data_IF_250300800132
#
_entry.id   IF_250300800132
#
_cell.length_a   1.000
_cell.length_b   1.000
_cell.length_c   1.000
_cell.angle_alpha   90.00
_cell.angle_beta   90.00
_cell.angle_gamma   90.00
#
_symmetry.space_group_name_H-M   'P 1'
#
loop_
_entity.id
_entity.type
_entity.pdbx_description
1 polymer ?
#
# COMPACT_ATOMS: atom_id res chain seq x y z
N UNK A 1 12.76 13.86 7.75
CA UNK A 1 11.24 13.02 7.54
C UNK A 1 10.72 11.85 7.88
N UNK A 2 9.98 11.78 8.86
CA UNK A 2 9.05 11.22 9.35
C UNK A 2 8.35 10.23 8.89
N UNK A 3 8.31 8.54 9.28
CA UNK A 3 8.07 7.42 8.14
C UNK A 3 7.01 6.76 9.50
N UNK A 4 5.40 6.68 8.75
CA UNK A 4 4.94 5.40 9.49
C UNK A 4 4.92 4.38 8.77
N UNK A 5 5.36 3.13 8.95
CA UNK A 5 5.62 1.99 8.71
C UNK A 5 4.52 0.68 8.57
N UNK A 6 3.57 0.90 7.97
CA UNK A 6 2.54 -0.29 8.38
C UNK A 6 3.04 -1.69 6.96
N UNK A 7 3.11 -2.47 7.94
CA UNK A 7 3.46 -4.32 7.37
C UNK A 7 2.34 -5.07 7.66
N UNK A 8 1.76 -5.70 6.08
CA UNK A 8 1.13 -6.65 5.99
C UNK A 8 1.50 -7.80 6.93
N UNK A 9 1.02 -9.04 7.04
CA UNK A 9 0.90 -10.22 7.47
C UNK A 9 -0.11 -11.00 6.68
N UNK A 10 -0.36 -10.98 4.89
CA UNK A 10 -1.34 -11.48 4.39
C UNK A 10 -1.59 -12.78 4.23
N UNK A 11 -2.63 -13.08 4.20
CA UNK A 11 -2.90 -14.71 4.16
C UNK A 11 -2.86 -14.85 2.69
N UNK A 12 -2.73 -16.62 2.24
CA UNK A 12 -3.20 -17.50 1.00
C UNK A 12 -4.24 -16.98 0.52
N UNK A 13 -4.36 -16.09 -0.69
CA UNK A 13 -5.21 -16.59 -1.89
C UNK A 13 -5.27 -17.72 -2.03
N UNK A 14 -6.61 -18.23 -2.14
CA UNK A 14 -7.31 -19.44 -2.49
C UNK A 14 -7.12 -19.80 -3.97
N UNK A 15 -6.32 -20.76 -4.10
CA UNK A 15 -5.98 -21.18 -5.95
C UNK A 15 -7.39 -21.57 -6.45
N UNK A 16 -8.39 -21.96 -6.09
CA UNK A 16 -10.08 -22.22 -6.56
C UNK A 16 -10.22 -21.07 -7.19
N UNK A 17 -10.30 -19.82 -6.60
CA UNK A 17 -10.87 -18.26 -7.48
C UNK A 17 -10.55 -18.53 -8.62
N UNK A 18 -9.84 -19.22 -9.83
CA UNK A 18 -9.00 -19.07 -10.55
C UNK A 18 -10.06 -19.85 -11.55
N UNK A 19 -11.35 -20.18 -11.68
CA UNK A 19 -12.06 -20.94 -12.49
C UNK A 19 -13.88 -20.05 -12.94
N UNK A 20 -13.41 -19.00 -12.11
CA UNK A 20 -14.87 -18.03 -12.84
C UNK A 20 -14.04 -16.85 -13.61
N UNK A 21 -13.66 -16.82 -14.90
CA UNK A 21 -13.77 -15.89 -15.85
C UNK A 21 -15.14 -15.00 -15.54
N UNK A 22 -15.23 -14.51 -14.45
CA UNK A 22 -15.75 -12.96 -14.30
C UNK A 22 -15.04 -11.39 -14.58
N UNK A 23 -15.69 -10.74 -15.37
CA UNK A 23 -14.81 -9.79 -15.85
C UNK A 23 -14.77 -9.19 -14.89
N UNK A 24 -13.04 -9.03 -15.07
CA UNK A 24 -12.44 -7.72 -13.82
C UNK A 24 -13.65 -6.03 -13.47
N UNK A 25 -14.89 -7.29 -12.16
CA UNK A 25 -15.27 -5.81 -11.77
C UNK A 25 -14.49 -6.07 -10.80
N UNK A 26 -13.73 -4.33 -10.66
CA UNK A 26 -12.80 -4.20 -9.39
C UNK A 26 -13.83 -3.60 -7.98
N UNK A 27 -14.64 -4.58 -7.29
CA UNK A 27 -14.97 -4.27 -6.22
C UNK A 27 -13.94 -4.23 -5.07
N UNK A 28 -13.12 -3.42 -5.20
CA UNK A 28 -11.93 -2.99 -3.88
C UNK A 28 -13.18 -2.33 -2.99
N UNK A 29 -14.07 -3.02 -2.31
CA UNK A 29 -14.52 -2.18 -1.37
C UNK A 29 -13.72 -1.74 -0.18
N UNK A 30 -14.14 -0.32 0.15
CA UNK A 30 -13.79 0.36 1.72
C UNK A 30 -13.02 -0.92 2.54
N UNK A 31 -11.58 -0.98 3.03
CA UNK A 31 -10.92 -2.24 3.83
C UNK A 31 -10.69 -1.39 5.45
N UNK A 32 -11.77 -0.27 5.48
CA UNK A 32 -11.99 0.77 6.57
C UNK A 32 -12.42 -0.01 7.92
N UNK A 33 -13.10 -1.11 7.73
CA UNK A 33 -14.18 -1.75 8.67
C UNK A 33 -13.68 -2.89 9.25
N UNK A 34 -12.44 -3.05 8.94
CA UNK A 34 -11.30 -4.12 9.61
C UNK A 34 -10.18 -3.38 9.87
N UNK A 35 -9.07 -4.16 10.66
CA UNK A 35 -7.77 -3.84 10.72
C UNK A 35 -7.04 -4.46 9.65
N UNK A 36 -6.68 -2.82 9.10
CA UNK A 36 -6.02 -3.12 7.89
C UNK A 36 -5.23 -1.88 7.27
N UNK A 37 -4.07 -1.91 6.38
CA UNK A 37 -3.28 -0.50 6.32
C UNK A 37 -4.52 0.46 5.51
N UNK A 38 -5.30 0.18 5.46
CA UNK A 38 -6.38 1.46 5.43
C UNK A 38 -6.79 2.25 6.45
N UNK A 39 -7.34 0.84 7.32
CA UNK A 39 -8.04 1.39 8.52
C UNK A 39 -6.67 2.27 9.39
N UNK A 40 -5.64 1.43 9.08
CA UNK A 40 -4.77 1.81 10.38
C UNK A 40 -4.51 3.41 9.70
N UNK A 41 -4.38 3.71 8.35
CA UNK A 41 -4.06 4.86 8.00
C UNK A 41 -4.72 6.15 7.57
N UNK A 42 -6.53 5.31 8.18
CA UNK A 42 -7.44 6.80 8.31
C UNK A 42 -6.93 6.74 10.09
N UNK A 43 -7.02 6.06 10.82
CA UNK A 43 -6.60 6.94 11.72
C UNK A 43 -5.41 7.78 12.46
N UNK A 44 -4.27 7.49 11.24
CA UNK A 44 -3.26 8.22 11.71
C UNK A 44 -3.87 9.52 10.67
N UNK A 45 -4.07 10.07 9.87
CA UNK A 45 -4.80 11.34 9.05
C UNK A 45 -5.11 12.26 9.89
N UNK A 46 -4.93 13.44 9.85
CA UNK A 46 -5.54 14.68 10.72
C UNK A 46 -6.80 14.89 9.93
N UNK A 47 -7.77 15.91 10.32
CA UNK A 47 -8.39 16.22 9.85
C UNK A 47 -8.14 17.66 9.03
N UNK A 48 -8.57 18.00 7.56
CA UNK A 48 -8.18 18.87 7.02
C UNK A 48 -6.60 19.02 6.92
N UNK A 49 -6.40 17.79 6.65
CA UNK A 49 -4.79 17.65 5.63
C UNK A 49 -4.87 17.64 4.69
N UNK A 50 -3.58 18.28 3.72
CA UNK A 50 -3.51 17.79 2.30
C UNK A 50 -2.32 16.83 2.05
N UNK A 51 -3.32 16.02 1.22
CA UNK A 51 -2.50 14.68 0.88
C UNK A 51 -2.19 14.34 -0.17
N UNK A 52 -0.93 13.34 -0.12
CA UNK A 52 -0.37 13.38 -1.65
C UNK A 52 -0.94 11.65 -1.70
N UNK A 53 -1.58 11.10 -2.33
CA UNK A 53 -1.59 9.42 -2.69
C UNK A 53 -0.65 9.08 -3.66
N UNK A 54 0.36 8.49 -3.48
CA UNK A 54 0.91 7.63 -4.58
C UNK A 54 0.46 6.49 -4.87
N UNK A 55 0.12 5.75 -6.22
CA UNK A 55 -0.45 4.87 -6.28
C UNK A 55 -2.03 4.65 -5.66
N UNK A 56 -2.93 5.39 -5.78
CA UNK A 56 -4.10 5.43 -5.06
C UNK A 56 -5.27 4.61 -5.59
N UNK A 57 -4.82 3.78 -6.78
CA UNK A 57 -5.85 2.62 -7.37
C UNK A 57 -7.02 3.46 -7.50
N UNK A 58 -8.32 2.85 -6.72
CA UNK A 58 -9.64 3.03 -7.23
C UNK A 58 -9.81 4.30 -6.06
N UNK A 59 -8.55 4.87 -4.95
CA UNK A 59 -9.11 5.61 -4.36
C UNK A 59 -9.92 5.90 -3.46
N UNK A 60 -10.85 4.12 -2.94
CA UNK A 60 -11.80 4.12 -1.52
C UNK A 60 -10.76 4.73 -0.42
N UNK A 61 -10.06 4.72 -0.03
CA UNK A 61 -9.45 5.67 1.12
C UNK A 61 -9.61 6.76 1.04
N UNK A 62 -8.82 7.40 -0.21
CA UNK A 62 -8.77 8.83 -0.74
C UNK A 62 -10.11 9.65 -0.30
N UNK A 63 -11.18 8.69 -0.73
CA UNK A 63 -12.83 9.46 -0.70
C UNK A 63 -13.38 9.50 0.72
N UNK A 64 -12.94 8.12 1.60
CA UNK A 64 -13.35 8.63 3.14
C UNK A 64 -12.77 9.43 4.08
N UNK A 65 -11.29 9.82 3.19
CA UNK A 65 -10.41 10.57 3.64
C UNK A 65 -11.47 12.24 3.41
N UNK A 66 -12.03 12.48 2.69
CA UNK A 66 -12.41 13.71 2.14
C UNK A 66 -13.68 14.25 2.70
N UNK A 67 -14.32 12.60 2.49
CA UNK A 67 -15.89 12.44 2.97
C UNK A 67 -16.01 13.09 4.66
N UNK A 68 -14.82 11.96 5.37
CA UNK A 68 -15.30 11.81 6.80
C UNK A 68 -14.38 13.39 7.63
N UNK A 69 -13.52 13.42 6.84
CA UNK A 69 -12.01 14.54 7.33
C UNK A 69 -11.80 15.93 6.37
N UNK A 70 -12.88 15.76 5.68
CA UNK A 70 -12.00 16.98 5.09
C UNK A 70 -11.28 17.06 4.42
N UNK A 71 -10.44 16.13 3.89
CA UNK A 71 -8.82 16.46 3.54
C UNK A 71 -8.88 16.35 1.78
N UNK A 72 -7.84 17.29 1.83
CA UNK A 72 -7.48 17.65 -0.03
C UNK A 72 -6.46 16.65 -0.33
N UNK A 73 -7.00 15.95 -1.11
CA UNK A 73 -5.78 14.62 -1.92
C UNK A 73 -5.71 15.34 -3.05
N UNK A 74 -4.52 14.94 -3.08
CA UNK A 74 -3.61 14.90 -5.16
C UNK A 74 -3.51 13.29 -5.30
N UNK A 75 -3.96 12.97 -6.16
CA UNK A 75 -3.48 11.09 -6.41
C UNK A 75 -3.05 11.50 -7.64
N UNK A 76 -2.54 9.97 -7.40
CA UNK A 76 -0.98 9.74 -8.40
C UNK A 76 -0.87 8.00 -9.08
N UNK A 77 -1.29 7.72 -9.92
CA UNK A 77 -1.27 5.93 -10.42
C UNK A 77 -0.83 5.64 -11.69
N UNK A 78 -0.72 4.53 -12.14
CA UNK A 78 -0.15 4.35 -13.80
C UNK A 78 -1.65 4.49 -14.46
N UNK A 79 -2.46 4.27 -13.73
CA UNK A 79 -3.31 3.99 -14.97
C UNK A 79 -4.54 5.08 -14.60
N UNK A 80 -5.02 5.40 -16.11
CA UNK A 80 -6.09 6.55 -15.98
C UNK A 80 -7.45 6.10 -15.41
N UNK A 81 -7.49 6.42 -13.90
CA UNK A 81 -8.99 5.79 -13.46
C UNK A 81 -10.35 6.85 -13.58
N UNK A 82 -11.32 6.22 -14.02
CA UNK A 82 -12.21 6.82 -14.67
C UNK A 82 -13.35 7.47 -13.59
N UNK A 83 -12.78 7.28 -12.41
CA UNK A 83 -13.81 7.64 -11.48
C UNK A 83 -13.58 8.09 -10.21
N UNK A 84 -12.32 9.42 -10.06
CA UNK A 84 -12.25 9.62 -9.42
C UNK A 84 -12.05 11.58 -8.99
N UNK A 85 -13.28 11.99 -9.75
CA UNK A 85 -13.89 12.99 -9.89
C UNK A 85 -13.92 14.07 -8.22
N UNK A 86 -13.65 13.12 -7.54
CA UNK A 86 -14.02 13.46 -6.25
C UNK A 86 -12.49 14.01 -5.45
N UNK A 87 -11.08 13.64 -6.10
CA UNK A 87 -9.78 14.07 -6.31
C UNK A 87 -9.75 15.57 -6.58
N UNK A 88 -8.60 16.22 -5.97
CA UNK A 88 -8.13 17.85 -5.91
C UNK A 88 -7.87 17.52 -7.77
N UNK A 89 -6.81 17.14 -7.43
CA UNK A 89 -5.83 16.68 -8.92
C UNK A 89 -5.84 15.16 -9.09
N UNK A 90 -5.96 14.80 -10.24
CA UNK A 90 -5.14 13.33 -10.62
C UNK A 90 -4.11 13.23 -11.34
N UNK A 91 -3.39 12.34 -11.71
CA UNK A 91 -1.96 12.49 -12.89
C UNK A 91 -1.41 10.97 -12.76
N UNK A 92 -1.71 10.66 -14.06
CA UNK A 92 -1.29 9.33 -15.06
C UNK A 92 0.30 9.47 -14.89
N UNK A 93 1.38 8.34 -13.63
CA UNK A 93 2.06 8.99 -13.88
C UNK A 93 2.79 7.39 -13.79
N UNK A 94 3.54 6.81 -14.76
CA UNK A 94 4.72 5.81 -14.23
C UNK A 94 6.06 5.93 -13.63
N UNK A 95 5.82 5.39 -12.30
CA UNK A 95 6.94 5.90 -11.12
C UNK A 95 8.10 5.34 -11.03
N UNK A 96 8.39 4.11 -12.22
CA UNK A 96 9.52 3.57 -13.11
C UNK A 96 10.09 4.46 -13.74
N UNK A 97 9.53 5.13 -14.31
CA UNK A 97 9.84 6.16 -15.56
C UNK A 97 9.99 7.69 -15.50
N UNK A 98 9.21 8.02 -14.76
CA UNK A 98 8.74 9.57 -14.73
C UNK A 98 8.69 10.29 -12.99
N UNK A 99 9.47 11.65 -13.33
CA UNK A 99 9.32 12.00 -11.57
C UNK A 99 7.84 12.56 -11.72
N UNK A 100 7.56 12.31 -10.47
CA UNK A 100 5.84 13.50 -9.93
C UNK A 100 6.22 14.60 -10.08
N UNK A 101 5.63 15.68 -11.42
CA UNK A 101 5.49 16.89 -11.52
C UNK A 101 4.33 17.44 -10.57
N UNK A 102 4.56 17.40 -9.14
CA UNK A 102 3.84 18.19 -8.06
C UNK A 102 5.11 18.91 -7.47
N UNK A 103 4.63 19.48 -6.53
CA UNK A 103 5.26 20.49 -5.35
C UNK A 103 5.29 19.44 -4.10
N UNK A 104 6.17 19.32 -3.39
CA UNK A 104 5.49 18.83 -2.55
C UNK A 104 5.44 19.47 -1.16
N UNK A 105 5.92 20.75 -1.23
CA UNK A 105 5.80 21.75 0.41
C UNK A 105 4.39 21.63 0.50
N UNK A 106 3.47 21.50 -0.27
CA UNK A 106 1.78 22.12 -0.04
C UNK A 106 1.23 20.48 0.83
N UNK A 107 1.67 19.13 0.94
CA UNK A 107 1.39 18.35 1.87
C UNK A 107 1.68 18.04 2.79
N UNK A 108 0.87 17.61 3.83
CA UNK A 108 1.10 17.38 5.22
C UNK A 108 1.42 15.98 5.35
N UNK A 109 1.15 14.94 4.52
CA UNK A 109 0.94 13.49 4.51
C UNK A 109 1.10 13.11 2.75
N UNK A 110 2.49 11.86 2.69
CA UNK A 110 2.90 11.47 1.29
C UNK A 110 2.22 9.76 1.81
N UNK A 111 1.40 9.64 0.96
CA UNK A 111 0.94 8.10 1.10
C UNK A 111 1.61 7.01 -0.28
N UNK A 112 1.87 6.54 0.27
CA UNK A 112 2.47 5.12 -0.26
C UNK A 112 2.22 3.75 0.03
N UNK A 113 0.95 3.16 -0.40
CA UNK A 113 -0.03 1.99 0.48
C UNK A 113 0.46 1.20 -0.76
N UNK A 114 1.29 0.10 -0.73
CA UNK A 114 1.29 -1.14 -1.20
C UNK A 114 1.41 -0.76 -2.73
N UNK A 115 2.88 -0.22 -2.76
CA UNK A 115 3.58 0.08 -3.91
C UNK A 115 4.84 0.18 -4.47
N UNK A 116 5.62 0.04 -3.35
CA UNK A 116 7.01 0.15 -3.20
C UNK A 116 7.24 -1.17 -3.86
N UNK A 117 6.55 -2.29 -3.44
CA UNK A 117 7.11 -3.93 -4.10
C UNK A 117 6.84 -3.97 -5.77
N UNK A 118 6.21 -3.09 -6.08
CA UNK A 118 5.89 -2.92 -7.86
C UNK A 118 7.17 -1.95 -8.31
N UNK A 119 7.83 -1.02 -7.78
CA UNK A 119 8.84 -0.11 -8.15
C UNK A 119 9.69 -0.99 -8.18
N UNK A 120 10.49 -1.39 -9.67
CA UNK A 120 12.07 -1.79 -10.11
C UNK A 120 12.77 -1.51 -8.97
N UNK A 121 13.46 -0.34 -9.11
CA UNK A 121 14.40 0.17 -8.21
C UNK A 121 14.04 1.19 -7.03
N UNK A 122 13.36 0.66 -5.96
CA UNK A 122 13.05 1.11 -4.91
C UNK A 122 13.90 2.07 -4.38
N UNK A 123 15.00 2.02 -4.18
CA UNK A 123 15.96 2.09 -3.92
C UNK A 123 16.28 4.20 -4.60
N UNK A 124 16.13 4.25 -5.87
CA UNK A 124 16.17 5.35 -6.42
C UNK A 124 14.83 6.35 -6.23
N UNK A 125 14.18 5.34 -6.27
CA UNK A 125 12.64 6.19 -6.20
C UNK A 125 12.35 6.39 -4.78
N UNK A 126 12.84 5.91 -3.77
CA UNK A 126 12.87 6.42 -1.68
C UNK A 126 14.04 7.84 -2.07
N UNK A 127 15.13 7.54 -2.77
CA UNK A 127 16.40 8.99 -2.85
C UNK A 127 15.67 10.20 -3.53
N UNK A 128 14.80 9.96 -4.28
CA UNK A 128 14.38 11.15 -5.27
C UNK A 128 12.74 12.01 -4.44
N UNK A 129 12.20 10.61 -4.09
CA UNK A 129 11.25 11.29 -2.70
C UNK A 129 11.70 12.11 -1.63
N UNK A 130 12.54 11.39 -1.29
CA UNK A 130 13.96 12.10 0.17
C UNK A 130 13.94 13.48 0.03
N UNK A 131 14.68 13.37 -1.26
CA UNK A 131 15.05 15.00 -1.90
C UNK A 131 14.05 15.91 -1.62
N UNK A 132 13.18 15.42 -2.40
CA UNK A 132 11.62 16.53 -2.59
C UNK A 132 11.27 16.61 -1.26
N UNK A 133 11.10 15.88 -0.35
CA UNK A 133 10.45 16.09 0.99
C UNK A 133 11.64 16.47 2.30
N UNK A 134 12.58 16.88 1.89
CA UNK A 134 13.75 17.11 2.85
C UNK A 134 13.66 18.33 3.48
N UNK A 135 13.55 19.28 2.47
CA UNK A 135 13.20 20.75 2.72
C UNK A 135 11.85 20.94 3.70
N UNK A 136 11.01 19.90 3.90
CA UNK A 136 9.99 19.87 4.48
C UNK A 136 9.34 19.02 5.89
N UNK A 137 10.37 19.23 7.06
CA UNK A 137 10.60 18.41 7.71
C UNK A 137 9.63 17.77 8.84
N UNK A 138 8.29 18.60 8.72
CA UNK A 138 6.85 18.33 9.26
C UNK A 138 6.24 17.36 8.40
N UNK A 139 6.09 17.32 7.19
CA UNK A 139 5.66 16.28 6.49
C UNK A 139 5.65 14.65 6.57
N UNK A 140 4.81 13.82 6.92
CA UNK A 140 4.95 12.36 7.13
C UNK A 140 4.58 11.45 6.12
N UNK A 141 5.34 11.07 5.59
CA UNK A 141 5.25 9.33 4.69
C UNK A 141 4.67 8.74 5.44
N UNK A 142 3.65 7.45 5.03
CA UNK A 142 3.05 6.09 5.42
C UNK A 142 2.94 6.09 4.26
N UNK A 143 4.24 4.62 4.56
CA UNK A 143 4.61 3.60 3.82
C UNK A 143 3.78 2.36 3.77
N UNK A 144 3.46 0.94 3.00
CA UNK A 144 3.45 -0.34 3.33
C UNK A 144 3.57 -1.25 2.64
N UNK A 145 4.36 -2.08 2.71
CA UNK A 145 3.93 -3.14 1.99
C UNK A 145 4.36 -4.51 2.57
N UNK A 146 3.68 -5.72 2.02
CA UNK A 146 3.74 -7.20 2.40
C UNK A 146 5.03 -7.95 3.43
N UNK A 147 5.05 -8.29 4.12
CA UNK A 147 6.69 -9.28 4.68
C UNK A 147 6.02 -10.44 4.11
N UNK A 148 7.39 -11.06 3.33
CA UNK A 148 7.53 -12.00 2.91
C UNK A 148 8.17 -12.98 3.53
N UNK A 149 8.40 -12.45 5.28
CA UNK A 149 8.75 -13.37 6.43
C UNK A 149 7.73 -14.01 7.08
N UNK A 150 6.06 -13.74 6.29
CA UNK A 150 5.37 -14.32 7.68
C UNK A 150 5.10 -15.65 7.47
N UNK A 151 4.59 -16.43 8.37
CA UNK A 151 4.66 -17.58 9.13
C UNK A 151 4.07 -18.77 8.06
N UNK A 152 3.04 -18.46 7.43
CA UNK A 152 2.71 -18.79 6.39
C UNK A 152 3.53 -18.68 5.09
N UNK A 153 4.24 -18.21 4.57
CA UNK A 153 5.34 -18.52 4.02
C UNK A 153 6.48 -19.52 4.15
N UNK A 154 6.86 -18.63 5.39
CA UNK A 154 7.54 -19.45 6.30
C UNK A 154 7.80 -21.71 5.89
N UNK A 155 6.35 -21.58 6.43
CA UNK A 155 5.86 -22.88 6.13
C UNK A 155 5.57 -23.45 5.11
N UNK A 156 5.13 -23.23 4.07
CA UNK A 156 5.15 -23.11 2.80
C UNK A 156 7.00 -23.52 1.94
N UNK A 157 7.87 -22.51 2.49
CA UNK A 157 9.42 -22.96 2.10
C UNK A 157 9.77 -23.98 2.68
N UNK A 158 9.29 -24.51 4.26
CA UNK A 158 9.63 -25.64 4.99
C UNK A 158 8.97 -26.90 4.01
N UNK A 159 8.58 -26.60 2.79
CA UNK A 159 7.55 -27.86 1.96
C UNK A 159 8.22 -27.43 0.72
N UNK A 160 9.02 -27.02 0.64
CA UNK A 160 9.88 -26.51 -0.93
C UNK A 160 8.71 -25.50 -1.75
N UNK A 161 7.64 -25.03 -1.46
CA UNK A 161 6.84 -24.48 -2.18
C UNK A 161 7.06 -22.88 -2.03
N UNK A 162 7.14 -22.27 -3.33
CA UNK A 162 7.17 -21.04 -3.10
C UNK A 162 6.32 -20.21 -4.46
N UNK A 163 5.26 -20.75 -4.79
CA UNK A 163 4.42 -19.89 -5.93
C UNK A 163 3.72 -18.80 -6.07
N UNK A 164 3.75 -17.92 -7.09
CA UNK A 164 3.14 -16.81 -7.11
C UNK A 164 2.13 -17.02 -7.60
N UNK A 165 1.57 -16.55 -7.22
CA UNK A 165 -0.47 -16.01 -7.30
C UNK A 165 -0.45 -15.10 -8.21
N UNK A 166 -1.83 -14.58 -8.23
CA UNK A 166 -2.29 -13.36 -9.01
C UNK A 166 -2.97 -11.93 -7.82
N UNK A 167 -2.97 -12.34 -6.83
CA UNK A 167 -2.62 -11.45 -5.71
C UNK A 167 -2.24 -12.13 -4.04
N UNK A 168 -1.87 -11.57 -3.32
CA UNK A 168 -1.42 -11.41 -2.45
C UNK A 168 0.16 -11.68 -2.03
N UNK A 169 0.86 -11.84 -0.70
CA UNK A 169 2.18 -11.30 -0.84
C UNK A 169 2.81 -11.52 -2.19
N UNK A 170 2.74 -12.97 -2.93
CA UNK A 170 3.93 -13.45 -3.46
C UNK A 170 2.52 -12.92 -5.28
N UNK A 171 2.21 -11.79 -5.27
CA UNK A 171 1.52 -11.31 -6.43
C UNK A 171 2.75 -11.57 -7.46
N UNK A 172 2.62 -11.91 -8.47
CA UNK A 172 3.39 -12.01 -10.05
C UNK A 172 3.79 -10.22 -10.17
N UNK A 173 3.02 -9.26 -9.98
CA UNK A 173 3.94 -7.91 -10.07
C UNK A 173 4.57 -7.24 -9.03
N UNK A 174 4.62 -8.22 -8.31
CA UNK A 174 5.65 -7.78 -6.90
C UNK A 174 7.00 -8.00 -8.02
N UNK A 175 8.12 -6.68 -7.78
CA UNK A 175 9.59 -6.68 -8.47
C UNK A 175 9.88 -7.48 -7.39
N UNK A 176 9.73 -6.59 -5.61
CA UNK A 176 11.12 -6.72 -5.07
C UNK A 176 9.81 -7.04 -4.17
N UNK A 177 10.47 -8.53 -2.95
CA UNK A 177 9.90 -9.08 -1.65
C UNK A 177 10.27 -8.24 -0.71
N UNK A 178 10.16 -7.70 0.42
CA UNK A 178 10.53 -7.05 1.87
C UNK A 178 10.30 -8.12 2.75
N UNK A 179 11.03 -8.22 3.52
CA UNK A 179 11.02 -8.75 5.39
C UNK A 179 11.10 -7.35 5.70
N UNK A 180 10.54 -7.20 7.17
CA UNK A 180 11.06 -5.89 7.94
C UNK A 180 11.98 -5.52 8.26
N UNK A 181 12.99 -6.31 8.42
CA UNK A 181 14.68 -5.95 8.18
C UNK A 181 14.83 -5.25 7.17
N UNK A 182 14.96 -6.14 5.84
CA UNK A 182 15.15 -5.80 4.48
C UNK A 182 14.32 -4.31 4.10
N UNK A 183 13.36 -4.37 4.60
CA UNK A 183 12.74 -2.90 4.27
C UNK A 183 12.77 -1.42 5.43
N UNK A 184 12.77 -2.00 6.43
CA UNK A 184 13.28 -1.12 7.66
C UNK A 184 14.86 -0.65 6.83
N UNK A 185 15.74 -1.40 6.47
CA UNK A 185 17.29 -1.05 5.87
C UNK A 185 17.32 -0.36 4.80
N UNK A 186 16.58 -0.77 4.09
CA UNK A 186 16.08 0.38 2.66
C UNK A 186 15.74 1.60 3.22
N UNK A 187 14.77 1.86 3.83
CA UNK A 187 14.38 3.57 4.62
C UNK A 187 15.09 3.74 5.43
N UNK A 188 16.04 3.36 6.23
CA UNK A 188 17.53 4.38 6.81
C UNK A 188 18.68 4.43 5.86
N UNK A 189 18.53 3.72 4.96
CA UNK A 189 19.52 3.63 4.10
C UNK A 189 19.30 5.02 2.66
N UNK A 190 18.13 5.02 2.55
CA UNK A 190 17.67 6.12 2.35
C UNK A 190 17.30 7.90 3.03
N UNK A 191 17.86 7.91 4.20
CA UNK A 191 18.20 8.63 5.17
C UNK A 191 16.66 9.29 5.72
N UNK A 192 15.52 8.43 5.37
CA UNK A 192 14.09 8.43 6.46
C UNK A 192 14.55 7.95 7.11
N UNK A 193 13.42 8.74 8.58
CA UNK A 193 13.51 8.11 10.12
C UNK A 193 12.07 7.28 10.45
N UNK A 194 12.29 6.84 10.97
CA UNK A 194 11.03 6.00 11.25
C UNK A 194 10.33 6.49 12.70
N UNK A 195 9.49 7.17 12.60
CA UNK A 195 8.75 7.25 13.95
C UNK A 195 8.27 6.19 14.35
N UNK A 196 7.17 5.62 13.47
CA UNK A 196 6.08 4.54 14.50
C UNK A 196 6.29 3.39 13.29
N UNK A 197 6.14 1.64 13.65
CA UNK A 197 5.81 0.53 12.88
C UNK A 197 4.50 0.11 13.29
N UNK A 198 3.60 -0.21 12.56
CA UNK A 198 2.72 -1.07 12.48
C UNK A 198 2.69 -2.35 12.02
N UNK A 199 2.29 -2.85 12.87
CA UNK A 199 2.03 -4.99 12.34
C UNK A 199 0.53 -5.11 11.84
N UNK A 200 0.48 -5.17 10.68
CA UNK A 200 -1.26 -5.53 10.28
C UNK A 200 -1.35 -6.96 10.13
N UNK A 201 -2.01 -7.70 11.36
CA UNK A 201 -2.28 -9.21 11.34
C UNK A 201 -2.94 -9.81 10.05
N UNK A 202 -3.08 -10.74 9.38
CA UNK A 202 -4.03 -11.28 8.49
C UNK A 202 -5.20 -11.34 9.15
N UNK A 203 -6.24 -11.10 7.93
CA UNK A 203 -7.55 -11.22 8.38
C UNK A 203 -8.21 -12.58 8.44
N UNK A 204 -8.06 -12.97 9.61
CA UNK A 204 -8.15 -14.98 10.29
C UNK A 204 -9.27 -14.81 10.09
N UNK A 205 -10.05 -14.17 10.43
CA UNK A 205 -11.92 -14.15 10.21
C UNK A 205 -12.58 -14.95 9.21
N UNK A 206 -11.43 -13.93 7.95
CA UNK A 206 -11.86 -13.97 6.38
C UNK A 206 -11.47 -15.40 6.00
N UNK A 207 -10.63 -16.16 6.41
CA UNK A 207 -9.66 -17.80 6.22
C UNK A 207 -10.46 -18.40 6.64
N UNK A 208 -11.11 -18.58 8.27
CA UNK A 208 -12.20 -19.34 9.03
C UNK A 208 -13.11 -19.24 8.64
N UNK A 209 -14.19 -18.61 7.72
CA UNK A 209 -15.37 -18.91 7.35
C UNK A 209 -15.27 -19.21 6.04
N UNK A 210 -14.62 -19.33 5.46
CA UNK A 210 -14.41 -19.96 3.83
C UNK A 210 -13.79 -21.45 3.89
N UNK A 211 -13.77 -22.24 5.29
CA UNK A 211 -13.44 -23.40 5.04
C UNK A 211 -14.18 -24.15 5.79
N UNK A 212 -14.79 -24.01 6.93
CA UNK A 212 -15.54 -24.89 7.74
C UNK A 212 -16.83 -25.03 7.50
N UNK A 213 -17.63 -23.87 6.54
CA UNK A 213 -19.01 -24.66 6.50
C UNK A 213 -19.17 -24.63 4.73
N UNK A 214 -18.31 -25.30 4.10
CA UNK A 214 -18.51 -25.35 2.61
C UNK A 214 -18.83 -27.21 2.47
N UNK A 215 -18.93 -27.97 3.27
CA UNK A 215 -19.34 -29.04 3.20
C UNK A 215 -20.33 -29.65 4.67
N UNK A 216 -22.13 -29.28 4.39
CA UNK A 216 -22.39 -29.67 4.84
C UNK A 216 -23.74 -29.82 4.25
#
# INVERSE_FOLDING_TARGET
>A
TIIYFLQKFGIFYDQKYNFLKKERVDNYESKVDFLSTHSTTYGIIEKNSKILSIGCGNAHLEKKLIEDKDCVIDGVDFTKITKVDFLNKFLAVDLDKETIPLNFDEYDYILLLDVIEHIKNPEKFLSALGEKMSNFPKQKLIISTPNVANVFIRAMLLFGNFNYGQRGILDKTHTRLFTLSSFKKLIIDQNFEIEKIFSIPPPFSLVIKNKFFGNF
#
